data_IF_497770765020
#
_entry.id   IF_497770765020
#
_cell.length_a   1.000
_cell.length_b   1.000
_cell.length_c   1.000
_cell.angle_alpha   90.00
_cell.angle_beta   90.00
_cell.angle_gamma   90.00
#
_symmetry.space_group_name_H-M   'P 1'
#
loop_
_entity.id
_entity.type
_entity.pdbx_description
1 polymer ?
#
# COMPACT_ATOMS: atom_id res chain seq x y z
N UNK A 1 -19.67 -1.99 2.23
CA UNK A 1 -18.97 -2.79 1.37
C UNK A 1 -17.52 -2.54 2.23
N UNK A 2 -16.96 -4.01 2.77
CA UNK A 2 -15.94 -4.09 4.07
C UNK A 2 -14.69 -2.70 3.78
N UNK A 3 -14.24 -1.98 4.69
CA UNK A 3 -13.37 -1.36 4.56
C UNK A 3 -12.54 -1.95 5.24
N UNK A 4 -11.95 -2.92 4.77
CA UNK A 4 -10.78 -4.12 5.64
C UNK A 4 -9.22 -4.33 5.09
N UNK A 5 -8.75 -3.62 4.52
CA UNK A 5 -7.95 -3.60 3.48
C UNK A 5 -6.96 -2.84 4.10
N UNK A 6 -7.08 -1.83 5.13
CA UNK A 6 -6.13 -0.88 5.50
C UNK A 6 -6.21 -0.67 7.41
N UNK A 7 -4.83 -1.06 7.98
CA UNK A 7 -5.27 -1.14 9.22
C UNK A 7 -3.72 -0.19 9.70
N UNK A 8 -4.12 0.39 10.66
CA UNK A 8 -2.50 1.45 11.07
C UNK A 8 -2.11 0.23 12.15
N UNK A 9 -1.04 -0.11 12.43
CA UNK A 9 -0.56 -0.89 13.17
C UNK A 9 0.67 -0.02 14.11
N UNK A 10 1.08 -0.64 15.09
CA UNK A 10 2.22 -0.24 15.81
C UNK A 10 3.04 -0.99 15.91
N UNK A 11 4.71 -1.26 15.33
CA UNK A 11 6.13 -2.01 15.76
C UNK A 11 5.93 -1.81 16.76
N UNK A 12 7.10 -3.15 17.63
CA UNK A 12 7.65 -2.70 19.12
C UNK A 12 8.23 -1.55 19.48
N UNK A 13 8.58 -1.17 18.84
CA UNK A 13 9.28 0.57 18.77
C UNK A 13 8.05 1.87 18.79
N UNK A 14 6.48 1.38 18.38
CA UNK A 14 5.95 2.39 18.69
C UNK A 14 5.56 2.83 17.67
N UNK A 15 6.34 2.87 16.11
CA UNK A 15 6.58 3.43 15.07
C UNK A 15 5.18 2.67 14.41
N UNK A 16 4.16 3.69 13.95
CA UNK A 16 2.91 3.46 12.90
C UNK A 16 3.44 3.22 11.76
N UNK A 17 3.14 2.00 11.28
CA UNK A 17 3.14 0.85 10.29
C UNK A 17 1.53 1.11 9.66
N UNK A 18 1.08 1.05 7.68
CA UNK A 18 0.14 0.96 7.48
C UNK A 18 0.24 -0.30 6.87
N UNK A 19 -0.48 -1.29 7.51
CA UNK A 19 -0.58 -2.56 7.29
C UNK A 19 -1.69 -3.12 5.68
N UNK A 20 -1.69 -3.36 5.11
CA UNK A 20 -2.41 -3.56 3.99
C UNK A 20 -2.40 -5.25 3.72
N UNK A 21 -3.45 -5.78 3.15
CA UNK A 21 -3.49 -7.01 2.32
C UNK A 21 -2.87 -7.41 1.17
N UNK A 22 -2.71 -7.84 0.82
CA UNK A 22 -1.80 -8.48 -0.22
C UNK A 22 -2.43 -8.08 -1.46
N UNK A 23 -3.86 -8.27 -1.80
CA UNK A 23 -4.28 -8.23 -2.88
C UNK A 23 -3.91 -6.58 -3.15
N UNK A 24 -4.29 -5.80 -2.00
CA UNK A 24 -4.26 -4.08 -2.27
C UNK A 24 -2.55 -3.76 -2.58
N UNK A 25 -1.47 -4.80 -1.42
CA UNK A 25 -0.28 -4.64 -1.83
C UNK A 25 0.08 -4.28 -3.65
N UNK A 26 -0.37 -5.43 -3.99
CA UNK A 26 0.26 -5.87 -5.73
C UNK A 26 -0.91 -4.80 -6.43
N UNK A 27 -1.51 -4.43 -6.54
CA UNK A 27 -2.39 -3.13 -7.02
C UNK A 27 -1.93 -2.13 -6.70
N UNK A 28 -1.24 -1.52 -5.57
CA UNK A 28 -0.82 -0.47 -5.19
C UNK A 28 0.79 -0.48 -6.04
N UNK A 29 1.43 -1.47 -5.97
CA UNK A 29 2.48 -1.71 -6.78
C UNK A 29 2.68 -1.94 -7.99
N UNK A 30 1.35 -2.48 -8.56
CA UNK A 30 1.27 -2.30 -10.23
C UNK A 30 0.92 -0.63 -10.67
N UNK A 31 0.11 -0.30 -9.89
CA UNK A 31 -0.06 1.32 -9.82
C UNK A 31 0.68 2.37 -10.02
N UNK A 32 1.63 1.98 -9.17
CA UNK A 32 3.16 2.33 -8.87
C UNK A 32 4.12 2.67 -10.05
N UNK A 33 4.25 0.97 -10.48
CA UNK A 33 4.46 1.06 -11.59
C UNK A 33 4.26 1.60 -13.28
N UNK A 34 2.98 1.30 -13.28
CA UNK A 34 2.08 2.17 -14.53
C UNK A 34 2.72 3.46 -14.44
N UNK A 35 2.27 3.85 -13.40
CA UNK A 35 2.67 5.77 -13.20
C UNK A 35 4.23 6.06 -13.29
N UNK A 36 5.35 5.72 -13.27
CA UNK A 36 6.36 5.43 -13.46
C UNK A 36 6.57 5.06 -15.01
N UNK A 37 6.27 4.35 -15.28
CA UNK A 37 6.45 3.53 -17.10
C UNK A 37 5.83 4.81 -17.88
N UNK A 38 4.59 5.19 -17.18
CA UNK A 38 3.75 6.37 -18.03
C UNK A 38 4.60 7.85 -18.07
N UNK A 39 5.72 8.00 -16.98
CA UNK A 39 6.55 9.28 -17.02
C UNK A 39 7.17 9.64 -18.22
N UNK A 40 6.31 10.89 -18.77
CA UNK A 40 7.31 11.47 -20.27
C UNK A 40 8.11 12.55 -19.62
N UNK A 41 9.48 12.55 -20.00
CA UNK A 41 10.24 13.91 -19.52
C UNK A 41 9.96 15.13 -20.20
#
# INVERSE_FOLDING_TARGET
>A
MMQRSLRFLKDEVGQKHLVVDEVLSARLETRLLTKILAFKI
#
